data_IF_327595551648
#
_entry.id   IF_327595551648
#
_cell.length_a   1.000
_cell.length_b   1.000
_cell.length_c   1.000
_cell.angle_alpha   90.00
_cell.angle_beta   90.00
_cell.angle_gamma   90.00
#
_symmetry.space_group_name_H-M   'P 1'
#
loop_
_entity.id
_entity.type
_entity.pdbx_description
1 polymer ?
#
# COMPACT_ATOMS: atom_id res chain seq x y z
N UNK A 1 -14.56 -0.83 94.26
CA UNK A 1 -15.95 -0.51 93.93
C UNK A 1 -15.43 -0.41 91.80
N UNK A 2 -15.50 -1.22 91.11
CA UNK A 2 -15.48 -1.46 89.82
C UNK A 2 -16.57 -0.15 89.27
N UNK A 3 -16.98 -0.10 87.73
CA UNK A 3 -15.71 0.21 86.70
C UNK A 3 -16.29 1.66 85.68
N UNK A 4 -15.47 1.98 84.96
CA UNK A 4 -15.93 2.04 83.49
C UNK A 4 -14.96 2.26 82.14
N UNK A 5 -15.07 1.76 80.99
CA UNK A 5 -14.13 1.35 80.56
C UNK A 5 -14.61 2.30 79.68
N UNK A 6 -13.77 2.92 77.87
CA UNK A 6 -13.70 2.63 76.97
C UNK A 6 -13.67 3.51 75.81
N UNK A 7 -12.79 4.40 74.98
CA UNK A 7 -11.46 3.24 74.03
C UNK A 7 -11.80 4.20 72.95
N UNK A 8 -9.99 4.35 72.30
CA UNK A 8 -9.37 4.86 71.53
C UNK A 8 -10.23 5.52 70.17
N UNK A 9 -10.43 6.63 69.71
CA UNK A 9 -10.62 7.25 68.67
C UNK A 9 -10.26 6.41 67.33
N UNK A 10 -10.61 5.95 66.64
CA UNK A 10 -10.08 4.73 65.25
C UNK A 10 -9.61 5.57 64.16
N UNK A 11 -8.51 5.46 63.72
CA UNK A 11 -7.99 6.31 62.36
C UNK A 11 -8.63 5.57 61.30
N UNK A 12 -8.85 6.77 60.23
CA UNK A 12 -9.71 6.36 59.47
C UNK A 12 -8.90 5.53 58.42
N UNK A 13 -8.77 4.69 57.96
CA UNK A 13 -7.91 4.20 57.01
C UNK A 13 -8.46 4.38 55.41
N UNK A 14 -8.14 5.27 54.52
CA UNK A 14 -8.52 5.44 53.36
C UNK A 14 -8.87 3.92 52.82
N UNK A 15 -10.37 3.12 52.17
CA UNK A 15 -10.03 2.18 51.53
C UNK A 15 -9.31 2.10 50.45
N UNK A 16 -8.63 1.18 50.40
CA UNK A 16 -7.53 0.53 48.98
C UNK A 16 -9.07 0.94 47.97
N UNK A 17 -8.24 1.63 46.97
CA UNK A 17 -8.79 1.38 45.61
C UNK A 17 -8.64 -0.01 45.23
N UNK A 18 -9.86 -0.27 44.92
CA UNK A 18 -9.95 -2.04 44.36
C UNK A 18 -8.87 -2.73 43.79
N UNK A 19 -8.23 -3.79 44.10
CA UNK A 19 -6.94 -4.89 43.33
C UNK A 19 -7.93 -5.28 42.48
N UNK A 20 -9.17 -5.26 42.30
CA UNK A 20 -9.80 -6.02 41.10
C UNK A 20 -10.29 -5.05 40.07
N UNK A 21 -10.62 -3.27 40.51
CA UNK A 21 -10.26 -2.59 39.58
C UNK A 21 -8.66 -2.45 38.75
N UNK A 22 -7.80 -2.50 39.44
CA UNK A 22 -6.57 -2.77 38.80
C UNK A 22 -6.16 -4.07 38.16
N UNK A 23 -6.76 -5.37 38.69
CA UNK A 23 -6.44 -6.41 37.11
C UNK A 23 -7.52 -6.19 36.01
N UNK A 24 -8.52 -5.24 36.43
CA UNK A 24 -9.07 -5.12 34.99
C UNK A 24 -8.69 -4.72 34.18
N UNK A 25 -7.60 -3.03 34.66
CA UNK A 25 -7.86 -2.34 33.88
C UNK A 25 -5.92 -2.76 33.24
N UNK A 26 -5.70 -3.57 34.15
CA UNK A 26 -4.53 -4.49 33.60
C UNK A 26 -4.86 -5.04 32.41
N UNK A 27 -5.90 -6.28 32.74
CA UNK A 27 -6.18 -7.31 31.19
C UNK A 27 -6.83 -5.94 29.96
N UNK A 28 -7.70 -4.96 30.12
CA UNK A 28 -7.79 -4.69 29.23
C UNK A 28 -6.56 -3.87 28.26
N UNK A 29 -5.90 -3.49 29.10
CA UNK A 29 -4.70 -2.77 28.50
C UNK A 29 -3.58 -4.37 27.53
N UNK A 30 -3.76 -5.19 28.37
CA UNK A 30 -3.42 -6.58 27.74
C UNK A 30 -3.94 -7.00 26.70
N UNK A 31 -5.53 -6.73 26.73
CA UNK A 31 -6.31 -7.09 25.11
C UNK A 31 -5.82 -5.95 24.42
N UNK A 32 -5.75 -4.85 24.65
CA UNK A 32 -5.22 -3.58 23.37
C UNK A 32 -3.75 -3.79 22.69
N UNK A 33 -3.04 -4.09 23.84
CA UNK A 33 -1.88 -4.49 23.47
C UNK A 33 -1.39 -5.95 22.24
N UNK A 34 -2.02 -6.78 22.56
CA UNK A 34 -1.99 -8.02 21.92
C UNK A 34 -3.31 -7.37 20.43
N UNK A 35 -3.78 -7.00 20.29
CA UNK A 35 -4.83 -6.27 19.28
C UNK A 35 -4.04 -5.61 18.37
N UNK A 36 -2.89 -5.08 18.84
CA UNK A 36 -2.03 -4.19 18.24
C UNK A 36 -0.70 -5.10 17.40
N UNK A 37 -0.38 -6.03 18.43
CA UNK A 37 0.93 -7.25 17.87
C UNK A 37 0.37 -7.90 16.96
N UNK A 38 -0.90 -8.28 16.97
CA UNK A 38 -2.00 -8.96 15.84
C UNK A 38 -1.90 -8.32 14.81
N UNK A 39 -2.64 -7.15 14.94
CA UNK A 39 -2.34 -6.12 13.56
C UNK A 39 -1.34 -5.83 12.80
N UNK A 40 -0.15 -5.58 13.27
CA UNK A 40 1.02 -5.19 13.01
C UNK A 40 1.32 -6.45 12.10
N UNK A 41 1.30 -7.89 12.78
CA UNK A 41 1.80 -8.83 12.08
C UNK A 41 1.11 -9.44 10.93
N UNK A 42 0.08 -9.19 11.08
CA UNK A 42 -0.93 -9.22 9.93
C UNK A 42 -0.56 -8.23 8.58
N UNK A 43 -0.23 -7.43 9.31
CA UNK A 43 -0.11 -6.36 8.17
C UNK A 43 1.52 -6.18 7.67
N UNK A 44 2.64 -7.42 8.12
CA UNK A 44 3.48 -7.29 7.42
C UNK A 44 3.45 -8.49 6.68
N UNK A 45 2.77 -9.73 7.14
CA UNK A 45 2.83 -10.64 6.29
C UNK A 45 1.93 -10.36 4.95
N UNK A 46 0.43 -9.45 5.18
CA UNK A 46 0.05 -8.56 3.50
C UNK A 46 1.27 -8.53 2.64
N UNK A 47 2.09 -7.01 3.37
CA UNK A 47 3.06 -6.70 2.52
C UNK A 47 4.00 -7.72 2.16
N UNK A 48 4.68 -9.10 3.02
CA UNK A 48 5.52 -9.74 2.31
C UNK A 48 4.30 -10.26 0.96
N UNK A 49 3.59 -11.02 1.16
CA UNK A 49 2.56 -11.59 -0.03
C UNK A 49 2.13 -10.73 -0.84
N UNK A 50 1.88 -9.38 -0.97
CA UNK A 50 1.90 -8.38 -1.85
C UNK A 50 3.00 -8.43 -2.62
N UNK A 51 4.17 -8.04 -1.55
CA UNK A 51 5.46 -7.88 -3.04
C UNK A 51 5.42 -9.11 -3.61
N UNK A 52 5.66 -10.71 -3.38
CA UNK A 52 5.90 -11.56 -3.84
C UNK A 52 5.02 -12.17 -5.57
N UNK A 53 3.30 -11.57 -4.66
CA UNK A 53 2.36 -11.39 -6.33
C UNK A 53 3.17 -10.62 -7.06
N UNK A 54 2.99 -9.69 -7.12
CA UNK A 54 3.78 -8.14 -7.55
C UNK A 54 4.81 -8.54 -8.23
N UNK A 55 5.85 -9.68 -7.61
CA UNK A 55 6.75 -9.89 -8.80
C UNK A 55 6.61 -11.14 -9.21
N UNK A 56 5.56 -11.97 -9.13
CA UNK A 56 5.05 -12.89 -9.78
C UNK A 56 4.92 -12.61 -11.23
N UNK A 57 3.71 -11.49 -11.08
CA UNK A 57 2.85 -10.86 -12.25
C UNK A 57 3.59 -9.99 -13.05
N UNK A 58 4.92 -9.39 -12.62
CA UNK A 58 6.00 -8.92 -13.45
C UNK A 58 6.50 -10.34 -14.34
N UNK A 59 6.90 -11.28 -13.46
CA UNK A 59 7.76 -12.16 -14.10
C UNK A 59 7.06 -12.73 -15.63
N UNK A 60 5.77 -12.97 -14.87
CA UNK A 60 4.48 -13.68 -16.15
C UNK A 60 4.54 -12.50 -16.95
N UNK A 61 4.58 -11.38 -17.14
CA UNK A 61 4.60 -10.57 -18.17
C UNK A 61 5.71 -10.37 -18.60
N UNK A 62 6.78 -10.66 -18.33
CA UNK A 62 8.25 -10.57 -18.68
C UNK A 62 8.05 -11.81 -19.84
N UNK A 63 8.18 -13.14 -19.85
CA UNK A 63 7.54 -14.22 -19.91
C UNK A 63 6.39 -14.58 -21.45
N UNK A 64 5.59 -13.61 -20.90
CA UNK A 64 4.94 -13.24 -22.42
C UNK A 64 5.64 -12.86 -23.47
N UNK A 65 6.10 -11.69 -22.72
CA UNK A 65 6.25 -10.48 -24.07
C UNK A 65 8.03 -11.31 -24.76
N UNK A 66 9.10 -11.72 -23.74
CA UNK A 66 9.76 -12.24 -24.56
C UNK A 66 9.15 -13.54 -25.47
N UNK A 67 7.95 -14.49 -25.33
CA UNK A 67 7.57 -15.36 -26.31
C UNK A 67 7.29 -14.40 -27.45
N UNK A 68 6.28 -13.27 -27.39
CA UNK A 68 6.10 -12.46 -27.95
C UNK A 68 6.89 -12.01 -29.07
N UNK A 69 8.00 -11.74 -28.70
CA UNK A 69 9.23 -11.20 -29.58
C UNK A 69 10.00 -12.89 -30.12
N UNK A 70 10.46 -13.59 -29.71
CA UNK A 70 10.72 -14.81 -29.98
C UNK A 70 10.05 -16.13 -31.25
N UNK A 71 8.84 -16.05 -30.46
CA UNK A 71 7.82 -17.25 -31.16
C UNK A 71 6.36 -16.34 -31.75
N UNK A 72 6.59 -15.45 -32.05
CA UNK A 72 5.47 -14.14 -32.62
C UNK A 72 3.98 -14.16 -32.03
N UNK A 73 3.54 -14.80 -30.90
CA UNK A 73 2.89 -15.15 -30.10
C UNK A 73 1.59 -13.78 -30.08
N UNK A 74 0.41 -14.12 -30.84
CA UNK A 74 -0.96 -12.87 -30.50
C UNK A 74 -1.80 -13.50 -29.67
N UNK A 75 -2.57 -12.00 -29.46
CA UNK A 75 -3.33 -12.44 -28.61
C UNK A 75 -4.17 -13.39 -28.01
N UNK A 76 -4.77 -14.46 -28.91
CA UNK A 76 -5.25 -15.54 -28.79
C UNK A 76 -4.14 -16.61 -27.96
N UNK A 77 -2.99 -16.37 -27.61
CA UNK A 77 -2.16 -17.40 -26.93
C UNK A 77 -2.13 -17.04 -25.72
N UNK A 78 -2.35 -15.68 -25.56
CA UNK A 78 -2.71 -15.51 -24.36
C UNK A 78 -4.26 -15.97 -23.23
N UNK A 79 -5.01 -16.10 -24.52
CA UNK A 79 -5.93 -16.42 -23.93
C UNK A 79 -6.82 -17.64 -23.34
N UNK A 80 -5.61 -18.70 -24.20
CA UNK A 80 -5.34 -20.23 -23.88
C UNK A 80 -4.58 -20.00 -23.11
N UNK A 81 -3.65 -19.43 -22.89
CA UNK A 81 -2.76 -19.47 -21.85
C UNK A 81 -3.75 -19.27 -20.23
N UNK A 82 -4.41 -18.28 -20.57
CA UNK A 82 -5.02 -18.15 -19.19
C UNK A 82 -6.00 -19.63 -18.99
N UNK A 83 -6.33 -20.15 -19.93
CA UNK A 83 -7.86 -21.31 -19.53
C UNK A 83 -6.61 -22.37 -19.20
N UNK A 84 -5.23 -22.93 -19.74
CA UNK A 84 -4.60 -23.81 -19.17
C UNK A 84 -4.30 -23.55 -17.59
N UNK A 85 -3.95 -22.31 -17.34
CA UNK A 85 -3.56 -22.00 -16.39
C UNK A 85 -4.97 -21.80 -14.88
N UNK A 86 -5.81 -21.59 -15.08
CA UNK A 86 -6.88 -21.30 -14.19
C UNK A 86 -7.64 -23.58 -14.52
N UNK A 87 -7.22 -23.77 -14.98
CA UNK A 87 -7.17 -25.60 -15.08
C UNK A 87 -6.28 -26.04 -13.94
N UNK A 88 -5.16 -25.36 -14.46
CA UNK A 88 -3.91 -26.42 -13.48
C UNK A 88 -3.50 -25.75 -12.04
N UNK A 89 -4.43 -24.62 -11.89
CA UNK A 89 -4.03 -24.19 -10.66
C UNK A 89 -5.81 -23.28 -9.97
N UNK A 90 -6.79 -24.25 -9.91
CA UNK A 90 -8.31 -23.82 -9.57
C UNK A 90 -8.14 -22.92 -8.35
N UNK A 91 -7.25 -22.94 -7.13
CA UNK A 91 -6.97 -22.22 -6.28
C UNK A 91 -7.00 -21.10 -6.53
N UNK A 92 -5.86 -20.77 -7.22
CA UNK A 92 -5.27 -19.28 -7.72
C UNK A 92 -6.12 -18.20 -8.47
N UNK A 93 -6.56 -16.99 -7.61
CA UNK A 93 -7.14 -16.39 -8.42
C UNK A 93 -6.20 -14.73 -8.85
N UNK A 94 -6.84 -14.62 -10.16
CA UNK A 94 -5.72 -13.18 -10.66
C UNK A 94 -5.39 -13.90 -11.95
N UNK A 95 -5.45 -15.27 -12.34
CA UNK A 95 -4.97 -15.36 -14.32
C UNK A 95 -5.84 -15.20 -14.82
N UNK A 96 -6.87 -14.71 -14.92
CA UNK A 96 -7.52 -14.68 -16.23
C UNK A 96 -6.81 -13.84 -16.99
N UNK A 97 -7.66 -14.34 -18.46
CA UNK A 97 -6.75 -13.31 -19.64
C UNK A 97 -6.82 -12.33 -19.91
N UNK A 98 -7.98 -11.17 -18.99
CA UNK A 98 -7.68 -9.99 -18.75
C UNK A 98 -6.66 -9.50 -18.00
N UNK A 99 -6.15 -10.43 -17.15
CA UNK A 99 -4.90 -9.86 -16.26
C UNK A 99 -3.91 -10.10 -16.61
N UNK A 100 -3.97 -11.45 -17.39
CA UNK A 100 -2.63 -12.01 -18.03
C UNK A 100 -1.79 -10.64 -19.16
N UNK A 101 -2.80 -10.24 -19.87
CA UNK A 101 -2.61 -8.53 -20.55
C UNK A 101 -2.12 -7.61 -20.13
N UNK A 102 -2.75 -7.37 -18.51
CA UNK A 102 -2.08 -6.55 -17.33
C UNK A 102 -1.15 -6.95 -17.26
N UNK A 103 -0.38 -8.24 -16.89
CA UNK A 103 0.95 -8.68 -16.49
C UNK A 103 1.83 -8.36 -17.68
N UNK A 104 1.28 -8.50 -18.61
CA UNK A 104 2.21 -8.17 -20.12
C UNK A 104 2.29 -6.75 -20.11
N UNK A 105 1.06 -6.20 -20.00
CA UNK A 105 1.71 -4.36 -19.72
C UNK A 105 2.43 -3.71 -19.02
N UNK A 106 2.37 -4.67 -17.89
CA UNK A 106 3.14 -4.12 -16.42
C UNK A 106 4.55 -3.92 -16.85
N UNK A 107 4.90 -5.53 -16.91
CA UNK A 107 6.40 -5.83 -17.67
C UNK A 107 6.99 -4.86 -18.86
N UNK A 108 6.23 -4.39 -19.68
CA UNK A 108 6.46 -3.59 -20.43
C UNK A 108 6.66 -2.39 -20.19
N UNK A 109 5.86 -1.80 -19.49
CA UNK A 109 5.63 -0.28 -18.48
C UNK A 109 7.18 -0.20 -17.55
N UNK A 110 7.56 -1.29 -17.11
CA UNK A 110 8.36 -1.32 -16.03
C UNK A 110 9.55 -2.75 -16.59
N UNK A 111 10.78 -1.70 -17.34
CA UNK A 111 11.47 -3.21 -17.69
C UNK A 111 12.95 -3.03 -16.41
N UNK A 112 12.58 -2.18 -15.75
CA UNK A 112 13.72 -2.26 -14.56
C UNK A 112 13.44 -3.43 -13.77
N UNK A 113 13.87 -4.31 -13.31
CA UNK A 113 13.22 -5.34 -12.36
C UNK A 113 13.45 -4.53 -10.88
N UNK A 114 15.15 -3.40 -11.20
CA UNK A 114 15.30 -3.08 -9.52
C UNK A 114 14.20 -2.18 -9.12
N UNK A 115 13.96 -1.40 -10.24
CA UNK A 115 12.47 -0.80 -10.00
C UNK A 115 11.51 -1.12 -9.32
N UNK A 116 10.28 -2.11 -9.83
CA UNK A 116 9.83 -3.02 -9.76
C UNK A 116 9.76 -3.62 -8.02
N UNK A 117 11.05 -3.93 -7.79
CA UNK A 117 11.24 -4.49 -6.86
C UNK A 117 11.51 -3.45 -5.75
N UNK A 118 11.45 -2.18 -5.71
CA UNK A 118 11.78 -1.36 -5.02
C UNK A 118 10.94 -0.56 -4.38
N UNK A 119 9.89 0.16 -5.60
CA UNK A 119 8.72 0.64 -5.70
C UNK A 119 7.73 0.38 -5.77
N UNK A 120 7.87 -0.55 -6.81
CA UNK A 120 6.46 -0.91 -7.52
C UNK A 120 5.64 -1.97 -6.93
N UNK A 121 6.42 -2.91 -6.40
CA UNK A 121 6.38 -3.83 -5.65
C UNK A 121 5.42 -3.77 -4.47
N UNK A 122 5.66 -2.41 -3.59
CA UNK A 122 5.02 -1.93 -2.41
C UNK A 122 4.05 -1.75 -2.77
N UNK A 123 2.85 -1.25 -4.10
CA UNK A 123 2.32 -0.78 -4.52
C UNK A 123 1.14 -2.12 -4.49
N UNK A 124 -0.49 -2.21 -3.64
CA UNK A 124 -0.84 -3.17 -4.33
C UNK A 124 -1.44 -3.02 -5.96
N UNK A 125 -1.50 -4.25 -6.24
CA UNK A 125 -1.69 -4.20 -7.64
C UNK A 125 -3.01 -3.87 -8.53
N UNK A 126 -3.89 -3.35 -7.72
CA UNK A 126 -5.23 -2.36 -8.32
C UNK A 126 -4.35 -1.13 -8.49
N UNK A 127 -3.20 -0.54 -8.08
CA UNK A 127 -3.08 0.89 -8.23
C UNK A 127 -1.95 0.51 -8.78
N UNK A 128 -0.88 -0.14 -9.51
CA UNK A 128 -0.52 -0.60 -10.58
C UNK A 128 -1.32 -0.78 -11.89
N UNK A 129 -2.35 -1.67 -11.69
CA UNK A 129 -3.53 -1.34 -13.00
C UNK A 129 -4.17 -0.25 -12.90
N UNK A 130 -3.98 1.04 -12.35
CA UNK A 130 -4.69 2.89 -12.51
C UNK A 130 -3.59 3.58 -12.51
N UNK A 131 -2.79 3.12 -12.40
CA UNK A 131 -1.08 4.01 -12.89
C UNK A 131 -1.07 3.30 -14.40
N UNK A 132 -1.15 2.40 -14.88
CA UNK A 132 -0.72 1.51 -16.33
C UNK A 132 -1.92 2.31 -17.35
N UNK A 133 -3.64 2.20 -16.87
CA UNK A 133 -4.91 3.00 -17.28
C UNK A 133 -4.94 4.15 -17.48
N UNK A 134 -3.70 5.18 -16.70
CA UNK A 134 -4.21 6.71 -16.54
C UNK A 134 -2.86 7.42 -16.95
N UNK A 135 -1.81 6.85 -16.73
CA UNK A 135 -0.14 7.63 -17.09
C UNK A 135 0.49 6.56 -18.16
N UNK A 136 0.61 7.40 -19.06
CA UNK A 136 1.10 6.90 -20.38
C UNK A 136 3.03 6.93 -20.23
N UNK A 137 3.02 8.15 -19.69
CA UNK A 137 4.71 8.55 -19.97
C UNK A 137 5.21 7.60 -18.51
N UNK A 138 6.82 7.15 -18.91
CA UNK A 138 7.21 6.58 -18.20
C UNK A 138 7.92 7.03 -16.38
N UNK A 139 8.22 8.45 -16.95
CA UNK A 139 8.58 9.22 -15.89
C UNK A 139 7.51 9.78 -15.12
N UNK A 140 6.76 9.73 -15.34
CA UNK A 140 5.10 10.63 -14.69
C UNK A 140 4.76 9.30 -13.95
N UNK A 141 4.47 8.25 -14.53
CA UNK A 141 3.86 7.15 -13.93
C UNK A 141 4.70 6.54 -12.63
N UNK A 142 6.15 6.58 -13.17
CA UNK A 142 7.44 6.34 -11.77
C UNK A 142 6.96 7.19 -10.22
N UNK A 143 6.85 8.79 -11.09
CA UNK A 143 6.57 9.71 -10.06
C UNK A 143 5.62 9.35 -9.31
N UNK A 144 4.17 9.50 -10.20
CA UNK A 144 3.01 8.65 -9.16
C UNK A 144 3.21 7.93 -8.28
N UNK A 145 3.93 6.50 -9.08
CA UNK A 145 3.97 5.58 -7.78
C UNK A 145 4.93 5.61 -6.31
N UNK A 146 5.95 6.55 -7.23
CA UNK A 146 6.78 7.08 -5.57
C UNK A 146 6.13 8.01 -4.71
N UNK A 147 5.28 8.93 -5.08
CA UNK A 147 4.13 9.52 -4.31
C UNK A 147 3.20 8.89 -3.28
N UNK A 148 2.48 7.90 -4.18
CA UNK A 148 1.74 7.09 -3.48
C UNK A 148 1.98 5.88 -2.65
N UNK A 149 3.88 5.78 -2.13
CA UNK A 149 4.25 5.05 -1.28
C UNK A 149 4.39 5.94 -0.39
N UNK A 150 5.21 7.21 -0.59
CA UNK A 150 5.49 8.43 0.03
C UNK A 150 4.32 8.52 1.50
N UNK A 151 3.22 8.90 0.43
CA UNK A 151 2.08 9.76 1.33
C UNK A 151 0.91 8.41 1.68
N UNK A 152 1.28 7.41 1.37
CA UNK A 152 0.39 6.37 1.50
C UNK A 152 -1.00 6.52 0.87
N UNK A 153 -1.19 6.68 -0.25
CA UNK A 153 -2.24 7.07 -0.71
C UNK A 153 -3.34 5.66 -1.47
N UNK A 154 -4.39 5.73 -0.75
CA UNK A 154 -5.42 5.05 -1.56
C UNK A 154 -5.85 4.78 -2.83
N UNK A 155 -6.15 3.75 -3.23
CA UNK A 155 -6.27 3.58 -4.93
C UNK A 155 -7.11 4.35 -5.47
N UNK A 156 -8.12 5.42 -4.58
CA UNK A 156 -9.26 6.37 -5.25
C UNK A 156 -8.42 7.62 -4.85
N UNK A 157 -7.60 7.98 -3.95
CA UNK A 157 -6.53 9.56 -3.79
C UNK A 157 -5.69 9.50 -4.91
N UNK A 158 -4.98 8.14 -5.24
CA UNK A 158 -4.33 8.11 -6.35
C UNK A 158 -4.64 8.41 -7.83
N UNK A 159 -5.76 8.01 -8.12
CA UNK A 159 -7.12 8.41 -9.53
C UNK A 159 -6.98 9.90 -9.30
N UNK A 160 -7.33 10.36 -8.15
CA UNK A 160 -7.71 11.85 -8.26
C UNK A 160 -6.54 12.58 -8.39
N UNK A 161 -5.63 12.43 -7.53
CA UNK A 161 -3.92 13.10 -8.06
C UNK A 161 -3.86 13.18 -9.04
N UNK A 162 -3.76 11.74 -9.57
CA UNK A 162 -3.81 12.03 -11.57
C UNK A 162 -4.54 12.86 -11.87
N UNK A 163 -5.78 12.67 -11.98
CA UNK A 163 -6.95 13.54 -12.66
C UNK A 163 -6.59 14.94 -12.76
N UNK A 164 -6.12 15.18 -10.99
CA UNK A 164 -5.84 16.76 -10.80
C UNK A 164 -4.56 16.85 -11.47
N UNK A 165 -3.79 16.78 -11.82
CA UNK A 165 -2.57 16.56 -13.04
C UNK A 165 -1.34 17.06 -11.55
N UNK A 166 -1.19 16.90 -10.65
CA UNK A 166 -0.67 16.81 -9.87
C UNK A 166 1.33 17.12 -10.06
N UNK A 167 1.50 16.04 -10.89
CA UNK A 167 2.78 16.21 -11.52
C UNK A 167 2.83 17.17 -12.54
N UNK A 168 2.22 17.75 -13.27
CA UNK A 168 2.15 18.96 -14.07
C UNK A 168 2.27 20.11 -13.19
N UNK A 169 2.01 19.94 -12.54
CA UNK A 169 1.32 21.47 -11.01
C UNK A 169 2.85 21.83 -10.83
N UNK A 170 3.37 20.72 -9.81
CA UNK A 170 4.69 20.43 -9.37
C UNK A 170 6.00 20.64 -10.15
N UNK A 171 5.71 20.57 -11.18
CA UNK A 171 6.67 20.87 -12.41
C UNK A 171 6.01 22.49 -13.05
N UNK A 172 5.12 22.95 -13.17
CA UNK A 172 4.99 24.50 -13.53
C UNK A 172 5.16 25.43 -12.31
N UNK A 173 5.38 24.78 -10.77
CA UNK A 173 5.26 25.54 -9.97
C UNK A 173 7.09 25.95 -9.82
N UNK A 174 8.00 25.37 -9.95
CA UNK A 174 9.22 25.37 -10.34
C UNK A 174 9.47 26.19 -11.15
N UNK A 175 9.28 26.21 -12.46
CA UNK A 175 9.06 27.37 -13.66
C UNK A 175 8.58 29.12 -13.23
N UNK A 176 7.67 29.25 -12.26
CA UNK A 176 6.44 30.19 -12.29
C UNK A 176 7.69 30.83 -10.93
N UNK A 177 8.48 30.51 -10.22
CA UNK A 177 9.51 31.08 -9.60
C UNK A 177 11.45 31.24 -10.17
N UNK A 178 11.33 31.50 -11.59
CA UNK A 178 12.41 31.99 -12.12
C UNK A 178 12.36 32.78 -13.07
N UNK A 179 10.98 33.37 -12.97
CA UNK A 179 10.33 34.86 -13.55
C UNK A 179 10.78 35.68 -12.45
N UNK A 180 11.73 36.51 -12.01
CA UNK A 180 11.71 37.82 -11.30
C UNK A 180 10.93 38.63 -12.05
N UNK A 181 10.07 39.09 -10.94
CA UNK A 181 9.15 40.16 -11.26
C UNK A 181 9.92 41.45 -12.03
N UNK A 182 10.04 41.60 -12.85
CA UNK A 182 10.50 42.91 -13.60
C UNK A 182 9.78 43.98 -13.14
N UNK A 183 10.00 44.83 -12.15
CA UNK A 183 9.07 46.03 -11.81
C UNK A 183 8.95 47.09 -13.38
N UNK A 184 7.84 47.03 -13.75
CA UNK A 184 7.10 47.70 -14.70
C UNK A 184 8.37 49.49 -14.82
N UNK A 185 8.78 50.13 -15.12
CA UNK A 185 9.58 51.41 -15.12
C UNK A 185 8.53 51.83 -15.64
N UNK A 186 7.27 52.93 -15.35
CA UNK A 186 6.93 53.75 -15.96
C UNK A 186 7.93 54.70 -15.99
N UNK A 187 8.00 55.62 -17.60
CA UNK A 187 8.01 56.95 -17.78
C UNK A 187 8.04 56.74 -19.25
#
# INVERSE_FOLDING_TARGET
>A
MNPRSSKPVSSRAKPAKSTAEVATHSYTAFVGDLKRKIAEARHRASLSVNRELILLYWSIGRDILDRQEREGWGAKVIDRLAVDLARALPEMTGLSGRNLKYMRAFAGAWPDGEFVQRVVAQLPWGHNVSLLDSVKATEERAWYAQQAIEHGWSRAVLVHQIESALFARRGSALTNFLVPCQPSSLN
#
